data_IF_588206152616
#
_entry.id   IF_588206152616
#
_cell.length_a   1.000
_cell.length_b   1.000
_cell.length_c   1.000
_cell.angle_alpha   90.00
_cell.angle_beta   90.00
_cell.angle_gamma   90.00
#
_symmetry.space_group_name_H-M   'P 1'
#
loop_
_entity.id
_entity.type
_entity.pdbx_description
1 polymer ?
#
# COMPACT_ATOMS: atom_id res chain seq x y z
N UNK A 1 -69.11 9.74 -63.66
CA UNK A 1 -69.77 10.05 -62.61
C UNK A 1 -70.75 9.16 -62.64
N UNK A 2 -70.69 8.07 -61.77
CA UNK A 2 -70.90 8.46 -60.37
C UNK A 2 -70.34 7.60 -59.36
N UNK A 3 -69.58 7.56 -58.25
CA UNK A 3 -69.03 6.52 -57.64
C UNK A 3 -69.70 6.03 -56.76
N UNK A 4 -69.20 4.26 -56.81
CA UNK A 4 -69.35 3.33 -56.60
C UNK A 4 -69.10 3.30 -54.78
N UNK A 5 -69.85 4.06 -53.68
CA UNK A 5 -69.49 4.01 -52.21
C UNK A 5 -69.20 2.99 -51.77
N UNK A 6 -68.65 2.46 -52.01
CA UNK A 6 -68.23 0.87 -50.81
C UNK A 6 -68.05 1.41 -49.52
N UNK A 7 -68.86 0.65 -48.86
CA UNK A 7 -69.28 1.56 -47.18
C UNK A 7 -68.43 0.33 -46.61
N UNK A 8 -67.03 0.90 -45.84
CA UNK A 8 -66.12 0.71 -45.30
C UNK A 8 -66.54 0.97 -43.76
N UNK A 9 -67.17 -0.25 -43.14
CA UNK A 9 -67.14 -0.44 -41.58
C UNK A 9 -65.78 0.20 -41.39
N UNK A 10 -65.74 1.06 -40.46
CA UNK A 10 -64.98 1.52 -39.76
C UNK A 10 -65.05 0.95 -38.00
N UNK A 11 -64.40 -0.40 -38.23
CA UNK A 11 -64.28 -1.45 -37.05
C UNK A 11 -63.03 -0.34 -36.53
N UNK A 12 -63.37 0.45 -35.56
CA UNK A 12 -62.45 0.87 -34.09
C UNK A 12 -62.09 -0.45 -33.48
N UNK A 13 -61.03 -0.73 -33.83
CA UNK A 13 -60.76 -1.99 -32.95
C UNK A 13 -59.99 -1.37 -32.17
N UNK A 14 -60.63 -1.35 -31.08
CA UNK A 14 -60.23 -1.14 -29.87
C UNK A 14 -59.18 -2.12 -29.55
N UNK A 15 -57.91 -1.61 -29.89
CA UNK A 15 -56.63 -3.08 -29.67
C UNK A 15 -56.01 -2.80 -28.38
N UNK A 16 -56.88 -4.30 -28.04
CA UNK A 16 -56.83 -4.92 -26.25
C UNK A 16 -54.84 -4.81 -26.71
N UNK A 17 -54.15 -4.84 -26.05
CA UNK A 17 -52.88 -5.24 -25.98
C UNK A 17 -52.44 -6.40 -25.49
N UNK A 18 -52.74 -7.58 -26.32
CA UNK A 18 -52.51 -8.69 -26.36
C UNK A 18 -51.29 -8.95 -25.45
N UNK A 19 -50.29 -8.46 -25.36
CA UNK A 19 -48.91 -8.78 -24.55
C UNK A 19 -48.42 -7.12 -24.39
N UNK A 20 -47.20 -7.46 -23.36
CA UNK A 20 -46.90 -6.01 -22.73
C UNK A 20 -45.23 -5.96 -23.61
N UNK A 21 -44.69 -4.84 -23.52
CA UNK A 21 -43.54 -4.73 -24.40
C UNK A 21 -42.93 -4.12 -23.23
N UNK A 22 -41.43 -4.25 -22.96
CA UNK A 22 -40.62 -4.29 -21.43
C UNK A 22 -39.24 -4.27 -21.65
N UNK A 23 -38.58 -3.27 -21.93
CA UNK A 23 -36.65 -3.15 -22.03
C UNK A 23 -36.55 -4.23 -23.17
N UNK A 24 -37.37 -3.78 -24.46
CA UNK A 24 -37.13 -4.32 -26.03
C UNK A 24 -37.20 -6.33 -25.95
N UNK A 25 -38.43 -6.45 -24.69
CA UNK A 25 -38.63 -7.72 -24.96
C UNK A 25 -40.14 -7.91 -24.94
N UNK A 26 -41.02 -8.90 -25.12
CA UNK A 26 -42.38 -9.41 -25.28
C UNK A 26 -42.81 -10.08 -24.12
N UNK A 27 -43.92 -10.05 -23.95
CA UNK A 27 -44.17 -10.93 -22.51
C UNK A 27 -45.74 -11.07 -22.75
N UNK A 28 -46.32 -12.20 -22.45
CA UNK A 28 -47.66 -12.33 -22.46
C UNK A 28 -48.18 -12.46 -21.35
N UNK A 29 -49.89 -11.75 -21.25
CA UNK A 29 -50.74 -11.29 -20.35
C UNK A 29 -50.62 -12.22 -19.23
N UNK A 30 -50.75 -11.87 -17.80
CA UNK A 30 -50.37 -12.30 -16.58
C UNK A 30 -49.25 -13.23 -16.80
N UNK A 31 -48.01 -13.18 -17.47
CA UNK A 31 -46.76 -13.76 -17.18
C UNK A 31 -46.09 -12.73 -16.01
N UNK A 32 -45.27 -13.00 -15.43
CA UNK A 32 -44.17 -12.75 -14.53
C UNK A 32 -42.62 -12.81 -15.10
N UNK A 33 -42.14 -12.12 -14.52
CA UNK A 33 -40.50 -11.62 -15.10
C UNK A 33 -40.27 -10.95 -14.34
N UNK A 34 -38.38 -10.92 -14.62
CA UNK A 34 -37.45 -10.00 -13.78
C UNK A 34 -36.83 -9.08 -14.81
N UNK A 35 -37.31 -7.77 -14.22
CA UNK A 35 -36.11 -6.63 -14.65
C UNK A 35 -35.11 -5.90 -13.39
N UNK A 36 -33.90 -6.41 -13.32
CA UNK A 36 -33.14 -6.41 -12.75
C UNK A 36 -33.28 -7.19 -11.32
N UNK A 37 -33.73 -6.67 -10.32
CA UNK A 37 -34.35 -7.16 -8.82
C UNK A 37 -35.64 -7.17 -8.34
N UNK A 38 -35.87 -6.36 -9.57
CA UNK A 38 -37.92 -5.92 -9.15
C UNK A 38 -38.52 -7.82 -10.34
N UNK A 39 -39.71 -7.42 -9.32
CA UNK A 39 -40.89 -8.79 -10.12
C UNK A 39 -41.88 -8.03 -10.98
N UNK A 40 -41.43 -8.02 -12.14
CA UNK A 40 -42.54 -7.43 -13.15
C UNK A 40 -43.80 -8.48 -13.24
N UNK A 41 -44.77 -8.05 -13.72
CA UNK A 41 -45.94 -8.29 -14.00
C UNK A 41 -46.67 -8.00 -15.05
N UNK A 42 -47.34 -8.60 -15.78
CA UNK A 42 -47.61 -8.39 -16.99
C UNK A 42 -49.67 -8.14 -17.55
N UNK A 43 -49.92 -6.94 -16.62
CA UNK A 43 -51.36 -6.74 -16.81
C UNK A 43 -52.71 -6.90 -18.08
N UNK A 44 -53.26 -7.45 -17.94
CA UNK A 44 -54.76 -7.50 -18.81
C UNK A 44 -54.87 -6.24 -20.08
N UNK A 45 -54.40 -5.37 -19.47
CA UNK A 45 -54.49 -4.14 -20.51
C UNK A 45 -53.20 -3.55 -21.25
N UNK A 46 -52.37 -4.60 -21.19
CA UNK A 46 -50.43 -4.76 -21.77
C UNK A 46 -49.79 -3.83 -20.86
N UNK A 47 -50.35 -3.03 -20.05
CA UNK A 47 -49.17 -2.07 -19.17
C UNK A 47 -48.20 -3.51 -18.39
N UNK A 48 -47.10 -2.76 -17.92
CA UNK A 48 -46.23 -3.78 -16.71
C UNK A 48 -46.02 -3.38 -15.56
N UNK A 49 -46.31 -3.61 -14.33
CA UNK A 49 -46.20 -3.25 -13.05
C UNK A 49 -44.92 -4.17 -12.38
N UNK A 50 -44.29 -3.31 -11.57
CA UNK A 50 -42.88 -4.04 -11.49
C UNK A 50 -43.06 -3.41 -9.54
N UNK A 51 -42.31 -4.15 -9.21
CA UNK A 51 -41.76 -3.57 -7.94
C UNK A 51 -41.11 -2.97 -7.94
N UNK A 52 -40.99 -1.71 -7.04
CA UNK A 52 -40.03 -0.71 -6.51
C UNK A 52 -38.58 -0.44 -5.98
N UNK A 53 -38.27 -1.50 -5.85
CA UNK A 53 -36.55 -2.15 -5.12
C UNK A 53 -35.50 -0.96 -5.88
N UNK A 54 -34.95 -0.74 -4.92
CA UNK A 54 -33.66 0.19 -5.31
C UNK A 54 -32.68 -0.93 -5.55
N UNK A 55 -32.66 -1.40 -6.64
CA UNK A 55 -31.79 -2.10 -7.30
C UNK A 55 -30.22 -1.48 -7.75
N UNK A 56 -29.47 -2.18 -6.24
CA UNK A 56 -27.90 -1.50 -6.80
C UNK A 56 -27.48 -1.84 -7.81
N UNK A 57 -26.46 -1.13 -8.17
CA UNK A 57 -25.63 -1.36 -9.60
C UNK A 57 -25.37 -2.89 -10.06
N UNK A 58 -25.72 -3.50 -11.04
CA UNK A 58 -25.29 -4.87 -11.76
C UNK A 58 -24.26 -4.31 -12.18
N UNK A 59 -22.81 -4.77 -11.10
CA UNK A 59 -21.65 -5.50 -12.37
C UNK A 59 -22.30 -6.77 -12.67
N UNK A 60 -22.37 -6.75 -13.94
CA UNK A 60 -22.59 -7.75 -14.28
C UNK A 60 -21.49 -8.93 -14.47
N UNK A 61 -21.49 -9.59 -13.77
CA UNK A 61 -20.65 -11.00 -13.65
C UNK A 61 -19.99 -11.55 -12.22
N UNK A 62 -19.66 -10.75 -11.24
CA UNK A 62 -19.07 -11.72 -10.01
C UNK A 62 -20.29 -11.32 -8.65
N UNK A 63 -20.62 -12.83 -8.52
CA UNK A 63 -21.52 -13.70 -7.42
C UNK A 63 -20.44 -13.77 -6.70
N UNK A 64 -19.98 -12.25 -5.48
CA UNK A 64 -19.45 -13.00 -4.68
C UNK A 64 -19.01 -11.47 -4.03
N UNK A 65 -19.18 -11.48 -2.30
CA UNK A 65 -18.64 -10.12 -1.73
C UNK A 65 -16.97 -9.81 -2.09
N UNK A 66 -16.86 -8.72 -2.76
CA UNK A 66 -15.47 -8.41 -2.86
C UNK A 66 -14.91 -6.70 -2.48
N UNK A 67 -13.21 -6.86 -1.92
CA UNK A 67 -13.26 -5.43 -1.84
C UNK A 67 -12.55 -4.73 -3.09
N UNK A 68 -12.77 -3.37 -3.53
CA UNK A 68 -11.88 -2.85 -4.37
C UNK A 68 -10.90 -1.49 -3.66
N UNK A 69 -9.45 -1.54 -3.89
CA UNK A 69 -8.89 -0.92 -3.22
C UNK A 69 -7.22 -0.90 -4.09
N UNK A 70 -7.62 0.84 -4.30
CA UNK A 70 -6.16 1.39 -5.30
C UNK A 70 -6.47 0.37 -6.79
N UNK A 71 -7.52 -0.08 -7.35
CA UNK A 71 -7.41 -0.60 -8.69
C UNK A 71 -7.43 -2.05 -8.75
N UNK A 72 -7.12 -2.85 -7.62
CA UNK A 72 -7.25 -3.86 -7.23
C UNK A 72 -8.12 -4.53 -6.60
N UNK A 73 -8.37 -5.89 -6.53
CA UNK A 73 -10.09 -6.65 -6.51
C UNK A 73 -9.31 -7.80 -4.91
N UNK A 74 -9.89 -7.59 -4.18
CA UNK A 74 -9.67 -8.69 -3.24
C UNK A 74 -10.68 -9.33 -2.43
N UNK A 75 -10.97 -10.44 -2.43
CA UNK A 75 -11.88 -11.39 -1.72
C UNK A 75 -12.20 -11.08 -0.15
N UNK A 76 -13.81 -11.21 -0.04
CA UNK A 76 -14.10 -11.18 2.02
C UNK A 76 -13.12 -12.28 2.19
N UNK A 77 -12.32 -11.68 3.36
CA UNK A 77 -11.32 -12.96 4.48
C UNK A 77 -9.86 -12.33 3.80
N UNK A 78 -10.15 -12.15 2.73
CA UNK A 78 -8.32 -11.29 2.29
C UNK A 78 -8.03 -10.72 3.02
N UNK A 79 -6.40 -10.52 3.57
CA UNK A 79 -5.85 -9.51 4.07
C UNK A 79 -4.81 -9.35 3.50
N UNK A 80 -4.22 -7.59 2.66
CA UNK A 80 -3.45 -7.27 2.24
C UNK A 80 -2.85 -6.20 2.69
N UNK A 81 -1.62 -5.87 2.46
CA UNK A 81 -0.86 -4.37 2.83
C UNK A 81 -1.32 -3.43 2.00
N UNK A 82 -1.44 -2.16 2.67
CA UNK A 82 -1.32 -0.75 1.71
C UNK A 82 -0.28 -0.03 2.60
N UNK A 83 0.72 -0.10 1.89
CA UNK A 83 1.71 1.23 1.96
C UNK A 83 2.68 -0.13 3.77
N UNK A 84 3.07 0.64 4.47
CA UNK A 84 2.98 -0.45 6.73
C UNK A 84 1.58 -0.69 6.89
N UNK A 85 0.51 -0.19 6.36
CA UNK A 85 -1.28 -0.55 6.87
C UNK A 85 -1.43 -1.86 6.79
N UNK A 86 -1.57 -2.92 7.60
CA UNK A 86 -2.56 -4.25 7.13
C UNK A 86 -3.77 -4.26 7.02
N UNK A 87 -4.70 -4.31 6.33
CA UNK A 87 -5.90 -4.16 5.41
C UNK A 87 -6.61 -5.61 5.49
N UNK A 88 -7.67 -5.49 5.64
CA UNK A 88 -8.52 -6.92 5.49
C UNK A 88 -10.02 -6.39 4.35
N UNK A 89 -10.29 -7.44 3.73
CA UNK A 89 -11.50 -7.23 3.28
C UNK A 89 -12.50 -7.63 3.70
N UNK A 90 -14.07 -7.31 4.30
CA UNK A 90 -14.47 -7.54 5.50
C UNK A 90 -16.49 -7.96 4.61
N UNK A 91 -16.96 -8.10 4.96
CA UNK A 91 -18.23 -8.33 4.69
C UNK A 91 -19.06 -7.12 4.14
N UNK A 92 -20.07 -7.48 3.33
CA UNK A 92 -20.67 -6.21 2.42
C UNK A 92 -19.52 -4.94 1.93
N UNK A 93 -18.89 -5.97 1.14
CA UNK A 93 -17.37 -5.10 0.62
C UNK A 93 -16.56 -4.20 1.46
N UNK A 94 -16.67 -4.05 2.62
CA UNK A 94 -15.63 -3.12 3.79
C UNK A 94 -14.21 -3.35 3.92
N UNK A 95 -13.92 -2.45 3.54
CA UNK A 95 -11.97 -2.68 4.05
C UNK A 95 -11.95 -1.88 5.19
N UNK A 96 -11.24 -2.78 6.11
CA UNK A 96 -10.90 -2.07 7.72
C UNK A 96 -8.95 -2.31 7.74
N UNK A 97 -8.08 -1.19 7.51
CA UNK A 97 -7.28 -0.57 7.82
C UNK A 97 -6.54 -1.04 8.86
N UNK A 98 -5.38 -1.24 9.35
CA UNK A 98 -4.56 -0.08 10.68
C UNK A 98 -4.59 1.16 9.97
N UNK A 99 -4.01 1.79 11.55
CA UNK A 99 -3.71 3.19 10.63
C UNK A 99 -3.24 3.57 11.49
N UNK A 100 -1.48 3.30 10.99
CA UNK A 100 -0.03 3.39 11.42
C UNK A 100 0.23 4.46 10.48
N UNK A 101 0.57 5.66 11.19
CA UNK A 101 1.71 6.70 10.42
C UNK A 101 2.72 5.99 9.62
N UNK A 102 2.10 5.93 8.32
CA UNK A 102 3.62 5.28 7.40
C UNK A 102 4.72 6.28 7.17
N UNK A 103 6.26 5.35 7.16
CA UNK A 103 6.82 6.30 6.84
C UNK A 103 6.69 6.95 4.98
N UNK A 104 7.62 8.34 4.74
CA UNK A 104 8.03 8.99 3.81
C UNK A 104 8.18 8.27 2.87
N UNK A 105 7.37 7.96 1.75
CA UNK A 105 8.10 7.34 0.63
C UNK A 105 9.50 7.64 -0.13
N UNK A 106 10.40 6.53 0.41
CA UNK A 106 12.28 6.86 0.05
C UNK A 106 12.25 7.10 1.28
N UNK A 107 12.16 6.42 2.29
CA UNK A 107 12.73 5.63 3.68
C UNK A 107 12.47 4.63 3.39
N UNK A 108 13.50 3.81 3.05
CA UNK A 108 13.40 1.96 3.22
C UNK A 108 13.09 1.54 4.40
N UNK A 109 11.22 0.87 4.34
CA UNK A 109 10.72 0.31 5.70
C UNK A 109 11.73 -1.03 5.68
N UNK A 110 12.48 -1.30 6.22
CA UNK A 110 13.51 -2.33 6.28
C UNK A 110 12.87 -3.35 7.42
N UNK A 111 11.47 -3.63 8.09
CA UNK A 111 11.04 -4.43 8.34
C UNK A 111 10.37 -5.74 7.77
N UNK A 112 10.23 -5.81 6.41
CA UNK A 112 10.26 -6.33 5.55
C UNK A 112 11.63 -7.17 4.43
N UNK A 113 12.45 -6.58 4.52
CA UNK A 113 13.46 -6.63 4.02
C UNK A 113 14.66 -7.75 4.29
N UNK A 114 14.42 -8.13 5.87
CA UNK A 114 15.15 -9.02 6.19
C UNK A 114 16.42 -8.24 6.44
N UNK A 115 16.60 -6.93 6.29
CA UNK A 115 17.96 -6.38 6.38
C UNK A 115 17.93 -5.37 7.55
N UNK A 116 19.23 -4.96 8.16
CA UNK A 116 19.19 -3.89 9.15
C UNK A 116 20.43 -2.50 8.37
N UNK A 117 19.70 -1.27 8.34
CA UNK A 117 21.21 -0.42 8.03
C UNK A 117 21.33 0.19 9.42
N UNK A 118 22.65 0.42 9.39
CA UNK A 118 23.48 1.05 10.20
C UNK A 118 24.61 2.04 9.48
N UNK A 119 24.65 3.12 10.10
CA UNK A 119 25.70 3.91 9.50
C UNK A 119 26.10 3.69 7.87
N UNK A 120 25.24 3.63 7.48
CA UNK A 120 25.16 3.44 5.75
C UNK A 120 25.56 2.02 5.49
N UNK A 121 26.00 1.09 6.16
CA UNK A 121 26.10 -0.24 6.03
C UNK A 121 24.74 -1.02 6.18
N UNK A 122 24.83 -2.33 5.05
CA UNK A 122 23.50 -3.18 5.33
C UNK A 122 24.18 -4.26 5.74
N UNK A 123 23.31 -4.76 6.87
CA UNK A 123 23.56 -6.37 7.69
C UNK A 123 22.28 -7.25 7.73
N UNK A 124 22.46 -8.58 7.86
CA UNK A 124 21.11 -9.44 7.53
C UNK A 124 20.58 -9.76 8.68
N UNK A 125 19.42 -9.79 8.96
CA UNK A 125 18.92 -10.15 10.33
C UNK A 125 19.70 -11.39 10.96
N UNK A 126 20.05 -11.10 12.47
CA UNK A 126 20.76 -12.43 13.13
C UNK A 126 22.49 -11.61 12.86
N UNK A 127 22.86 -10.98 12.13
CA UNK A 127 24.19 -10.09 12.12
C UNK A 127 24.87 -10.08 13.28
N UNK A 128 25.55 -10.44 13.55
CA UNK A 128 26.16 -9.20 15.26
C UNK A 128 27.84 -8.50 14.23
N UNK A 129 27.69 -7.31 14.63
CA UNK A 129 28.78 -6.26 13.95
C UNK A 129 29.41 -5.25 15.50
N UNK A 130 30.44 -5.14 14.93
CA UNK A 130 30.91 -4.00 15.84
C UNK A 130 30.50 -2.21 15.52
N UNK A 131 30.09 -1.38 15.86
CA UNK A 131 30.11 -0.14 15.90
C UNK A 131 31.26 0.71 16.97
N UNK A 132 32.37 0.73 16.68
CA UNK A 132 33.73 1.14 17.43
C UNK A 132 33.71 0.19 18.57
N UNK A 133 33.28 0.31 20.10
CA UNK A 133 33.75 -0.42 20.89
C UNK A 133 32.54 -1.11 21.18
N UNK A 134 31.18 -0.75 20.74
CA UNK A 134 29.45 -1.47 21.10
C UNK A 134 29.51 -2.68 20.26
N UNK A 135 28.68 -3.47 20.87
CA UNK A 135 28.12 -4.71 20.46
C UNK A 135 26.83 -4.60 19.99
N UNK A 136 26.92 -4.50 18.70
CA UNK A 136 25.63 -4.11 18.04
C UNK A 136 24.83 -5.82 17.01
N UNK A 137 23.79 -5.61 16.97
CA UNK A 137 22.96 -6.79 16.60
C UNK A 137 21.46 -6.33 15.77
N UNK A 138 21.08 -7.01 14.49
CA UNK A 138 20.52 -6.51 13.86
C UNK A 138 19.27 -7.51 13.88
N UNK A 139 18.16 -6.97 14.40
CA UNK A 139 16.68 -7.96 15.20
C UNK A 139 15.93 -7.28 13.86
N UNK A 140 15.13 -8.68 14.04
CA UNK A 140 14.11 -9.22 12.70
C UNK A 140 12.69 -8.15 12.36
N UNK A 141 12.97 -7.03 12.99
CA UNK A 141 11.93 -6.23 12.63
C UNK A 141 13.03 -4.75 11.83
N UNK A 142 13.99 -5.74 11.02
CA UNK A 142 15.24 -4.13 10.56
C UNK A 142 15.61 -3.72 11.76
N UNK A 143 15.70 -3.22 12.90
CA UNK A 143 15.93 -2.55 13.73
C UNK A 143 17.82 -2.64 14.05
N UNK A 144 18.45 -2.17 14.36
CA UNK A 144 19.80 -2.32 15.43
C UNK A 144 19.86 -1.80 16.95
N UNK A 145 20.20 -3.11 17.47
CA UNK A 145 20.32 -3.05 18.85
C UNK A 145 21.86 -2.91 18.98
N UNK A 146 22.68 -1.61 19.64
CA UNK A 146 23.47 -1.79 20.41
C UNK A 146 23.64 -1.62 21.79
N UNK A 147 24.88 -2.17 22.02
CA UNK A 147 25.65 -1.73 23.31
C UNK A 147 25.47 -0.17 23.70
N UNK A 148 25.24 0.19 24.59
CA UNK A 148 25.91 1.69 25.11
C UNK A 148 27.15 1.70 26.33
N UNK A 149 27.93 1.32 25.39
CA UNK A 149 29.53 1.79 26.32
C UNK A 149 29.99 3.23 25.71
N UNK A 150 30.35 4.16 26.89
CA UNK A 150 31.29 5.15 26.41
C UNK A 150 32.80 4.54 26.05
N UNK A 151 32.95 4.22 24.75
CA UNK A 151 34.02 3.89 24.74
C UNK A 151 34.60 5.34 24.70
N UNK A 152 35.81 4.32 25.58
CA UNK A 152 37.29 5.33 26.13
C UNK A 152 38.79 5.31 24.73
N UNK A 153 38.53 5.66 23.84
CA UNK A 153 39.59 5.69 23.43
C UNK A 153 40.86 6.26 23.76
N UNK A 154 41.90 5.31 24.55
CA UNK A 154 43.45 5.52 25.06
C UNK A 154 43.79 6.15 23.47
N UNK A 155 44.25 7.14 23.60
CA UNK A 155 45.07 8.02 22.27
C UNK A 155 45.79 9.77 23.07
N UNK A 156 46.01 10.04 22.49
CA UNK A 156 46.46 11.88 22.08
C UNK A 156 45.91 12.54 21.31
N UNK A 157 45.03 13.77 22.41
CA UNK A 157 44.65 14.40 21.37
C UNK A 157 46.26 15.56 20.73
N UNK A 158 46.14 15.87 19.56
CA UNK A 158 47.24 16.48 19.01
C UNK A 158 46.29 17.36 17.94
N UNK A 159 46.64 19.03 17.76
CA UNK A 159 46.31 19.65 16.73
C UNK A 159 44.69 19.06 16.52
N UNK A 160 43.83 18.97 17.55
CA UNK A 160 42.56 18.64 17.33
C UNK A 160 42.09 17.41 16.90
N UNK A 161 43.10 16.44 16.52
CA UNK A 161 43.12 14.97 16.03
C UNK A 161 43.67 13.86 16.69
N UNK A 162 42.42 13.08 16.95
CA UNK A 162 43.07 11.80 17.99
C UNK A 162 43.86 11.11 17.15
N UNK A 163 44.99 10.79 18.37
CA UNK A 163 45.66 9.33 17.53
C UNK A 163 45.80 7.77 19.04
N UNK A 164 46.17 7.12 18.34
CA UNK A 164 45.91 5.75 18.59
C UNK A 164 47.52 5.49 19.85
N UNK A 165 47.08 5.55 20.80
CA UNK A 165 48.40 4.81 21.53
C UNK A 165 49.69 3.81 20.61
N UNK A 166 50.51 4.62 20.61
CA UNK A 166 51.62 3.69 19.81
C UNK A 166 51.57 4.55 18.02
N UNK A 167 50.42 5.10 18.19
CA UNK A 167 50.64 5.83 16.57
C UNK A 167 51.45 7.28 15.81
N UNK A 168 52.06 6.48 15.05
CA UNK A 168 53.20 7.36 14.35
C UNK A 168 52.72 8.48 13.77
N UNK A 169 52.53 10.13 13.55
CA UNK A 169 52.25 11.19 12.80
C UNK A 169 53.74 12.18 12.07
N UNK A 170 53.44 12.95 11.66
CA UNK A 170 53.93 13.95 11.50
C UNK A 170 53.75 15.70 11.46
N UNK A 171 54.08 16.15 12.17
CA UNK A 171 54.21 17.42 12.18
C UNK A 171 55.17 18.47 11.82
N UNK A 172 54.70 18.67 10.46
CA UNK A 172 55.64 19.75 9.72
C UNK A 172 56.74 18.71 9.41
N UNK A 173 57.86 18.78 9.87
CA UNK A 173 58.75 18.31 9.88
C UNK A 173 59.42 17.25 10.61
N UNK A 174 58.69 17.39 12.07
CA UNK A 174 58.99 16.48 12.98
C UNK A 174 57.73 15.12 13.38
N UNK A 175 58.52 14.12 13.37
CA UNK A 175 57.93 12.77 13.81
C UNK A 175 57.51 12.50 15.20
N UNK A 176 56.18 12.26 15.58
CA UNK A 176 55.69 12.25 16.67
C UNK A 176 55.09 10.84 16.93
N UNK A 177 54.95 10.43 18.20
CA UNK A 177 54.45 9.30 18.65
C UNK A 177 53.30 9.92 20.18
N UNK A 178 52.48 8.53 19.69
CA UNK A 178 50.83 9.16 20.79
C UNK A 178 51.75 7.94 21.83
N UNK A 179 52.61 8.62 22.77
CA UNK A 179 52.29 7.76 23.95
C UNK A 179 51.13 7.24 25.05
N UNK A 180 51.61 6.02 25.80
CA UNK A 180 50.77 5.65 26.79
C UNK A 180 49.79 6.31 27.70
N UNK A 181 50.77 7.42 28.38
CA UNK A 181 49.98 8.35 28.60
C UNK A 181 49.10 9.41 28.37
N UNK A 182 48.82 9.36 27.28
CA UNK A 182 47.98 9.90 26.41
C UNK A 182 48.71 11.40 25.83
N UNK A 183 50.15 11.83 26.01
CA UNK A 183 50.32 12.57 25.14
C UNK A 183 51.49 12.22 24.09
N UNK A 184 51.59 13.20 23.30
CA UNK A 184 51.95 13.00 21.93
C UNK A 184 53.65 13.91 22.15
N UNK A 185 54.68 13.12 21.76
CA UNK A 185 55.75 12.97 22.34
C UNK A 185 56.57 13.05 20.56
N UNK A 186 57.13 14.79 20.51
CA UNK A 186 57.94 14.96 18.81
C UNK A 186 59.28 14.99 18.81
N UNK A 187 59.77 14.76 17.93
CA UNK A 187 61.29 15.44 17.57
C UNK A 187 60.95 16.52 18.05
N UNK A 188 62.23 17.56 18.00
CA UNK A 188 62.59 18.65 17.45
C UNK A 188 63.70 19.25 16.47
N UNK A 189 62.98 19.34 15.59
CA UNK A 189 63.58 19.64 14.48
C UNK A 189 63.11 21.13 14.44
N UNK A 190 64.11 21.66 13.98
CA UNK A 190 64.02 23.22 13.13
C UNK A 190 63.50 23.03 11.74
N UNK A 191 61.87 23.43 11.45
CA UNK A 191 61.51 23.53 10.08
C UNK A 191 61.81 24.44 9.46
N UNK A 192 62.18 24.05 8.14
CA UNK A 192 62.63 25.41 6.97
C UNK A 192 61.58 25.34 6.32
N UNK A 193 60.71 26.30 6.04
CA UNK A 193 59.69 26.74 5.49
C UNK A 193 60.26 27.84 4.24
N UNK A 194 59.96 27.03 2.95
CA UNK A 194 60.54 28.34 1.79
C UNK A 194 58.87 29.34 1.40
#
# INVERSE_FOLDING_TARGET
MIKLAILSCLVLAAFAADKCHHNGKTYNIGQMFKDDCNLCFCGANGAVSCTKKFCPPNHSGYSGEVCHHKGKVYKVGEAFKDDCNRCFCGSNNVIGCTKMLCPPHGQIDYSDSGVCNHNGQVYKVGDSFKDDCNSCFCGENGVVGCTKMACVHRGCLFKNKLYKTGETFTNDCNKCICGATGQAVCTMKGCIHE
#
